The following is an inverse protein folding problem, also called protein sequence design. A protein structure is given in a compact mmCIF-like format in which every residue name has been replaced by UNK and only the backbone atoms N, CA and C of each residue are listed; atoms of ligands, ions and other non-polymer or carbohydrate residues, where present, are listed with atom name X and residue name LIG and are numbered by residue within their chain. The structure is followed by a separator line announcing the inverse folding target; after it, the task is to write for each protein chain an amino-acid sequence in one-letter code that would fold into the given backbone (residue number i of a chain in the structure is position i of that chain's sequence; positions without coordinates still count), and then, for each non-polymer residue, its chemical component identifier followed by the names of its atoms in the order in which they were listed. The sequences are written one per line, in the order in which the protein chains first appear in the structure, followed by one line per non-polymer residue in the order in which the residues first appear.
data_IF_418898035949
#
_entry.id   IF_418898035949
#
_cell.length_a   1.000
_cell.length_b   1.000
_cell.length_c   1.000
_cell.angle_alpha   90.00
_cell.angle_beta   90.00
_cell.angle_gamma   90.00
#
_symmetry.space_group_name_H-M   'P 1'
#
loop_
_entity.id
_entity.type
_entity.pdbx_description
1 polymer ?
#
# COMPACT_ATOMS: atom_id res chain seq x y z
N UNK A 1 30.29 -4.42 -3.34
CA UNK A 1 29.01 -4.98 -3.09
C UNK A 1 28.54 -5.40 -1.84
N UNK A 2 28.89 -5.05 -0.72
CA UNK A 2 28.46 -5.47 0.42
C UNK A 2 27.19 -6.37 0.36
N UNK A 3 27.30 -7.07 1.55
CA UNK A 3 25.95 -7.87 2.24
C UNK A 3 24.61 -7.52 2.25
N UNK A 4 24.81 -6.28 2.33
CA UNK A 4 23.47 -5.38 2.80
C UNK A 4 22.84 -5.26 1.04
N UNK A 5 24.41 -4.67 0.23
CA UNK A 5 23.82 -4.55 -1.50
C UNK A 5 22.80 -5.72 -1.55
N UNK A 6 23.60 -7.22 -1.48
CA UNK A 6 22.76 -8.44 -1.66
C UNK A 6 21.32 -8.59 -1.08
N UNK A 7 21.32 -8.21 0.07
CA UNK A 7 19.69 -8.46 0.73
C UNK A 7 18.69 -7.31 0.11
N UNK A 8 19.12 -6.26 0.33
CA UNK A 8 18.50 -5.07 -0.92
C UNK A 8 18.13 -5.53 -2.31
N UNK A 9 19.24 -5.83 -3.11
CA UNK A 9 18.90 -6.62 -4.17
C UNK A 9 17.43 -8.22 -4.15
N UNK A 10 17.65 -8.87 -3.08
CA UNK A 10 17.07 -10.09 -2.49
C UNK A 10 15.39 -9.47 -2.96
N UNK A 11 15.26 -8.67 -2.05
CA UNK A 11 14.11 -8.40 -1.89
C UNK A 11 13.53 -7.56 -3.00
N UNK A 12 14.47 -6.72 -3.15
CA UNK A 12 13.74 -5.79 -4.92
C UNK A 12 13.66 -6.71 -5.83
N UNK A 13 14.28 -7.68 -5.91
CA UNK A 13 13.82 -8.93 -6.86
C UNK A 13 12.51 -9.73 -6.59
N UNK A 14 12.25 -10.28 -5.23
CA UNK A 14 11.23 -10.55 -4.93
C UNK A 14 9.81 -9.74 -5.11
N UNK A 15 10.02 -8.37 -5.14
CA UNK A 15 9.31 -7.32 -5.38
C UNK A 15 8.95 -6.93 -6.82
N UNK A 16 9.79 -7.40 -7.65
CA UNK A 16 10.18 -7.67 -9.08
C UNK A 16 8.90 -8.49 -9.51
N UNK A 17 9.74 -9.78 -8.65
CA UNK A 17 8.87 -10.85 -9.20
C UNK A 17 7.27 -11.11 -8.57
N UNK A 18 6.82 -10.85 -7.62
CA UNK A 18 5.53 -11.00 -6.97
C UNK A 18 4.94 -9.64 -8.30
N UNK A 19 5.16 -8.69 -7.87
CA UNK A 19 4.34 -7.74 -8.91
C UNK A 19 4.21 -7.98 -10.67
N UNK A 20 5.48 -8.57 -11.12
CA UNK A 20 4.82 -9.36 -12.26
C UNK A 20 3.97 -10.12 -12.72
N UNK A 21 4.09 -11.04 -11.60
CA UNK A 21 3.15 -12.02 -11.38
C UNK A 21 1.78 -11.33 -11.18
N UNK A 22 1.42 -10.53 -10.34
CA UNK A 22 -0.19 -9.86 -10.09
C UNK A 22 -0.52 -9.19 -11.25
N UNK A 23 0.54 -8.58 -12.03
CA UNK A 23 0.31 -7.77 -13.08
C UNK A 23 -0.02 -5.88 -12.51
N UNK A 24 0.12 -5.10 -13.32
CA UNK A 24 -0.39 -3.92 -13.26
C UNK A 24 -1.50 -3.62 -12.62
N UNK A 25 -2.31 -3.82 -13.62
CA UNK A 25 -4.21 -3.11 -13.54
C UNK A 25 -4.22 -4.24 -12.32
N UNK A 26 -4.33 -5.17 -11.93
CA UNK A 26 -4.57 -5.82 -10.47
C UNK A 26 -4.36 -5.01 -9.17
N UNK A 27 -2.74 -4.34 -9.10
CA UNK A 27 -2.31 -3.48 -8.31
C UNK A 27 -2.84 -2.44 -8.09
N UNK A 28 -3.18 -1.93 -9.33
CA UNK A 28 -3.66 -0.25 -9.52
C UNK A 28 -5.42 -0.42 -9.35
N UNK A 29 -5.91 -1.53 -9.67
CA UNK A 29 -7.39 -1.64 -9.70
C UNK A 29 -7.55 -1.85 -8.26
N UNK A 30 -6.44 -2.59 -7.82
CA UNK A 30 -6.89 -2.84 -5.70
C UNK A 30 -6.72 -1.93 -5.09
N UNK A 31 -5.48 -1.14 -5.60
CA UNK A 31 -5.43 0.32 -4.83
C UNK A 31 -6.58 1.02 -4.92
N UNK A 32 -7.34 1.65 -6.55
CA UNK A 32 -8.33 2.54 -6.46
C UNK A 32 -9.56 2.02 -6.13
N UNK A 33 -9.88 0.15 -5.87
CA UNK A 33 -10.65 -0.06 -5.71
C UNK A 33 -10.63 -0.07 -3.98
N UNK A 34 -10.01 0.35 -2.96
CA UNK A 34 -9.73 0.23 -2.17
C UNK A 34 -10.28 2.02 -1.34
N UNK A 35 -9.72 2.84 -2.05
CA UNK A 35 -10.00 4.27 -1.79
C UNK A 35 -11.33 4.21 -2.14
N UNK A 36 -11.81 3.65 -3.21
CA UNK A 36 -13.41 4.19 -3.02
C UNK A 36 -14.61 3.60 -2.27
N UNK A 37 -13.72 2.23 -1.78
CA UNK A 37 -14.34 0.95 -0.41
C UNK A 37 -14.62 1.96 0.09
N UNK A 38 -13.06 2.55 1.02
CA UNK A 38 -13.52 3.47 1.90
C UNK A 38 -14.31 4.72 1.98
N UNK A 39 -14.19 5.27 0.85
CA UNK A 39 -15.45 6.73 0.59
C UNK A 39 -16.79 6.45 0.36
N UNK A 40 -16.99 5.31 0.09
CA UNK A 40 -18.07 4.69 0.11
C UNK A 40 -18.52 4.00 1.14
N UNK A 41 -17.75 3.46 1.99
CA UNK A 41 -17.79 2.69 3.55
C UNK A 41 -18.22 4.27 4.28
N UNK A 42 -17.21 5.45 4.61
CA UNK A 42 -17.36 6.53 4.98
C UNK A 42 -18.34 7.34 4.92
N UNK A 43 -19.43 7.04 3.19
CA UNK A 43 -20.55 8.09 3.35
C UNK A 43 -21.51 7.35 3.81
N UNK A 44 -21.50 5.76 3.44
CA UNK A 44 -22.73 4.91 3.77
C UNK A 44 -23.05 4.41 5.01
N UNK A 45 -22.24 4.94 6.13
CA UNK A 45 -21.59 4.20 7.84
C UNK A 45 -22.99 4.33 8.62
N UNK A 46 -23.63 5.58 8.34
CA UNK A 46 -24.83 5.86 9.10
C UNK A 46 -26.24 5.55 9.07
N UNK A 47 -26.31 5.06 7.56
CA UNK A 47 -27.63 4.97 6.53
C UNK A 47 -27.42 3.31 6.55
N UNK A 48 -25.92 2.77 6.33
CA UNK A 48 -26.44 1.56 6.64
C UNK A 48 -26.15 0.54 8.03
N UNK A 49 -25.53 1.50 9.30
CA UNK A 49 -26.04 1.23 10.37
C UNK A 49 -26.98 1.36 10.78
N UNK A 50 -28.00 2.37 10.45
CA UNK A 50 -29.11 2.57 10.93
C UNK A 50 -30.17 1.19 10.57
N UNK A 51 -29.91 0.97 9.60
CA UNK A 51 -30.65 -0.31 8.95
C UNK A 51 -30.13 -1.70 9.93
N UNK A 52 -28.92 -1.74 9.84
CA UNK A 52 -28.49 -2.75 10.98
C UNK A 52 -29.09 -3.00 12.72
N UNK A 53 -29.04 -1.67 12.56
CA UNK A 53 -30.11 -1.43 14.14
C UNK A 53 -31.39 -1.89 14.28
N UNK A 54 -31.89 -1.30 13.51
CA UNK A 54 -33.38 -1.81 12.78
C UNK A 54 -33.85 -2.94 12.64
N UNK A 55 -32.74 -3.91 12.15
CA UNK A 55 -32.88 -5.29 11.58
C UNK A 55 -32.32 -6.47 12.41
N UNK A 56 -31.19 -5.81 13.15
CA UNK A 56 -30.27 -7.06 13.78
C UNK A 56 -30.34 -6.86 15.10
N UNK A 57 -30.90 -5.77 15.51
CA UNK A 57 -30.92 -5.42 16.93
C UNK A 57 -29.32 -5.02 17.35
N UNK A 58 -28.53 -4.48 16.55
CA UNK A 58 -27.17 -4.11 16.58
C UNK A 58 -27.08 -2.55 18.02
N UNK A 59 -26.09 -2.67 18.47
CA UNK A 59 -26.28 -1.42 19.90
C UNK A 59 -26.08 0.22 18.91
N UNK A 60 -26.69 1.12 18.92
CA UNK A 60 -26.38 2.28 18.70
C UNK A 60 -24.99 2.48 18.14
N UNK A 61 -24.19 2.26 19.50
CA UNK A 61 -22.47 2.80 19.51
C UNK A 61 -21.82 1.98 18.59
N UNK A 62 -22.20 0.72 18.01
CA UNK A 62 -21.46 -0.31 16.72
C UNK A 62 -22.07 0.28 15.72
N UNK A 63 -23.28 0.81 15.55
CA UNK A 63 -23.82 0.47 14.32
C UNK A 63 -23.36 1.28 13.20
N UNK A 64 -22.23 2.49 13.40
CA UNK A 64 -21.80 3.19 12.05
C UNK A 64 -20.71 2.32 11.78
N UNK A 65 -20.15 2.08 12.77
CA UNK A 65 -18.74 0.71 12.22
C UNK A 65 -19.26 -0.39 11.37
N UNK A 66 -20.40 -0.98 12.45
CA UNK A 66 -20.86 -2.04 11.02
C UNK A 66 -21.19 -1.74 9.56
N UNK A 67 -22.12 -0.57 9.77
CA UNK A 67 -22.53 -0.25 8.50
C UNK A 67 -21.04 0.12 7.30
N UNK A 68 -20.30 1.10 8.24
CA UNK A 68 -19.14 1.03 7.40
C UNK A 68 -18.26 -0.54 6.78
N UNK A 69 -18.27 -1.46 7.80
CA UNK A 69 -17.51 -2.88 7.46
C UNK A 69 -18.35 -2.97 6.36
N UNK A 70 -19.85 -3.14 6.06
CA UNK A 70 -20.58 -3.66 5.36
C UNK A 70 -20.69 -3.62 4.45
N UNK A 71 -20.52 -1.94 4.36
CA UNK A 71 -20.41 -1.42 2.68
C UNK A 71 -18.74 -1.24 1.91
N UNK A 72 -18.03 -1.28 3.04
CA UNK A 72 -16.57 -1.49 2.74
C UNK A 72 -16.10 -2.97 1.75
N UNK A 73 -16.89 -3.64 2.73
CA UNK A 73 -16.51 -5.53 2.40
C UNK A 73 -17.29 -5.65 0.94
N UNK A 74 -18.64 -5.20 0.76
CA UNK A 74 -19.17 -5.43 -0.43
C UNK A 74 -18.64 -4.41 -1.70
N UNK A 75 -18.41 -3.25 -1.36
CA UNK A 75 -17.77 -2.37 -2.26
C UNK A 75 -16.21 -3.01 -2.51
N UNK A 76 -15.66 -3.53 -1.91
CA UNK A 76 -14.20 -4.05 -2.21
C UNK A 76 -14.49 -5.44 -2.58
N UNK A 77 -15.12 -6.29 -2.18
CA UNK A 77 -15.89 -7.63 -3.21
C UNK A 77 -16.11 -7.19 -4.53
N UNK A 78 -16.80 -6.52 -4.69
CA UNK A 78 -17.14 -6.18 -6.01
C UNK A 78 -15.91 -5.86 -7.16
N UNK A 79 -15.03 -4.57 -6.35
CA UNK A 79 -13.78 -4.47 -7.12
C UNK A 79 -13.04 -5.15 -7.40
N UNK A 80 -12.94 -6.31 -6.60
CA UNK A 80 -12.17 -7.62 -6.58
C UNK A 80 -12.88 -8.53 -8.08
N UNK A 81 -13.98 -8.84 -7.79
CA UNK A 81 -14.59 -9.44 -8.94
C UNK A 81 -14.59 -8.81 -10.79
N UNK A 82 -14.88 -7.62 -10.61
CA UNK A 82 -14.31 -6.65 -11.85
C UNK A 82 -12.85 -6.77 -12.17
N UNK A 83 -11.86 -6.12 -11.22
CA UNK A 83 -10.62 -6.67 -11.41
C UNK A 83 -10.06 -8.01 -12.01
N UNK A 84 -10.44 -8.63 -11.58
CA UNK A 84 -10.06 -10.31 -12.07
C UNK A 84 -10.74 -10.35 -13.66
N UNK A 85 -12.02 -9.82 -14.04
CA UNK A 85 -12.75 -10.17 -15.40
C UNK A 85 -11.67 -9.25 -16.09
N UNK A 86 -10.94 -7.94 -15.59
CA UNK A 86 -10.48 -6.73 -16.20
C UNK A 86 -8.68 -7.79 -16.94
N UNK A 87 -8.30 -8.71 -15.81
CA UNK A 87 -7.18 -9.02 -15.75
C UNK A 87 -7.24 -10.37 -16.83
N UNK A 88 -8.63 -10.98 -16.86
CA UNK A 88 -8.71 -12.05 -17.52
C UNK A 88 -9.04 -11.61 -19.13
N UNK A 89 -9.58 -10.54 -19.22
CA UNK A 89 -9.58 -9.99 -20.62
C UNK A 89 -8.01 -9.71 -21.56
N UNK A 90 -7.23 -8.70 -20.46
CA UNK A 90 -5.95 -8.23 -20.52
C UNK A 90 -4.98 -9.75 -20.92
N UNK A 91 -4.96 -10.47 -20.04
CA UNK A 91 -4.64 -11.28 -20.43
C UNK A 91 -4.02 -12.82 -21.67
N UNK A 92 -5.73 -12.49 -22.07
CA UNK A 92 -5.82 -13.02 -23.40
C UNK A 92 -5.11 -12.37 -24.45
N UNK A 93 -5.03 -11.43 -24.52
CA UNK A 93 -3.99 -10.49 -25.54
C UNK A 93 -2.73 -10.81 -25.13
N UNK A 94 -1.44 -11.39 -25.70
CA UNK A 94 -0.17 -11.57 -25.67
C UNK A 94 0.57 -10.40 -25.24
N UNK A 95 0.39 -9.42 -26.01
CA UNK A 95 1.33 -8.15 -26.09
C UNK A 95 0.54 -7.08 -24.48
N UNK A 96 -0.60 -6.98 -24.76
CA UNK A 96 -0.97 -6.51 -23.65
C UNK A 96 -0.63 -6.91 -22.16
N UNK A 97 -0.27 -8.38 -21.99
CA UNK A 97 -0.41 -9.03 -21.24
C UNK A 97 1.02 -9.22 -20.78
N UNK A 98 2.12 -9.25 -21.45
CA UNK A 98 3.55 -9.06 -21.39
C UNK A 98 3.50 -7.84 -20.66
N UNK A 99 3.17 -6.03 -21.21
CA UNK A 99 3.27 -5.19 -20.66
C UNK A 99 2.25 -4.87 -19.09
N UNK A 100 1.87 -5.49 -19.24
CA UNK A 100 0.85 -5.51 -17.63
C UNK A 100 1.58 -5.95 -16.49
N UNK A 101 2.49 -7.44 -16.89
CA UNK A 101 3.67 -8.13 -16.29
C UNK A 101 4.75 -7.39 -15.84
N UNK A 102 4.90 -6.70 -17.06
CA UNK A 102 6.46 -5.80 -16.94
C UNK A 102 6.29 -4.43 -16.06
N UNK A 103 5.17 -3.69 -16.39
CA UNK A 103 4.66 -2.68 -14.86
C UNK A 103 4.11 -2.93 -14.05
N UNK A 104 3.67 -4.39 -13.64
CA UNK A 104 3.31 -5.18 -12.42
C UNK A 104 4.71 -4.82 -11.69
N UNK A 105 5.73 -5.41 -12.34
CA UNK A 105 7.53 -5.69 -11.79
C UNK A 105 7.40 -4.53 -11.79
N UNK A 106 7.75 -3.51 -12.40
CA UNK A 106 8.17 -2.44 -11.89
C UNK A 106 7.36 -1.56 -11.09
N UNK A 107 6.12 -1.53 -10.62
CA UNK A 107 5.58 -1.48 -9.39
C UNK A 107 5.92 -1.84 -8.26
N UNK A 108 6.06 -3.39 -8.13
CA UNK A 108 6.50 -4.10 -7.16
C UNK A 108 7.69 -4.04 -6.84
N UNK A 109 8.67 -3.16 -7.47
CA UNK A 109 10.20 -2.83 -7.42
C UNK A 109 10.04 -1.40 -6.54
N UNK A 110 8.82 -0.92 -6.97
CA UNK A 110 8.73 0.48 -6.32
C UNK A 110 7.75 0.42 -4.57
N UNK A 111 7.34 -0.71 -4.70
CA UNK A 111 6.29 -1.27 -3.41
C UNK A 111 7.17 -1.48 -2.17
N UNK A 112 8.47 -2.63 -3.13
CA UNK A 112 9.39 -3.55 -2.52
C UNK A 112 10.53 -2.26 -1.78
N UNK A 113 10.62 -1.35 -2.93
CA UNK A 113 11.24 0.06 -2.11
C UNK A 113 10.87 0.61 -1.08
N UNK A 114 9.95 1.20 -1.27
CA UNK A 114 8.94 1.68 0.08
C UNK A 114 9.34 1.11 1.47
N UNK A 115 8.82 -0.47 0.97
CA UNK A 115 8.48 -1.18 2.39
C UNK A 115 9.88 -1.85 3.17
N UNK A 116 11.32 -1.77 2.31
CA UNK A 116 12.18 -1.46 2.77
C UNK A 116 12.90 -0.30 2.88
N UNK A 117 12.91 0.47 2.74
CA UNK A 117 13.01 2.18 2.96
C UNK A 117 12.48 2.61 4.56
N UNK A 118 11.24 2.37 4.43
CA UNK A 118 10.61 2.20 5.76
C UNK A 118 11.26 1.40 6.66
N UNK A 119 11.47 0.59 6.43
CA UNK A 119 11.99 -0.50 7.59
C UNK A 119 13.34 -0.28 7.47
N UNK A 120 14.36 0.34 6.45
CA UNK A 120 15.54 0.85 7.14
C UNK A 120 15.39 2.13 8.02
N UNK A 121 14.63 3.05 7.53
CA UNK A 121 14.53 4.23 8.26
C UNK A 121 14.29 3.96 9.98
N UNK A 122 13.05 3.02 10.19
CA UNK A 122 12.81 2.40 11.20
C UNK A 122 13.96 2.13 12.18
N UNK A 123 14.97 0.98 11.17
CA UNK A 123 15.85 0.44 12.07
C UNK A 123 16.87 1.75 12.26
N UNK A 124 17.51 2.30 11.27
CA UNK A 124 18.00 3.70 11.69
C UNK A 124 18.03 4.59 12.65
N UNK A 125 16.52 4.43 13.19
CA UNK A 125 16.33 5.55 14.15
C UNK A 125 17.02 4.83 15.28
N UNK A 126 16.61 3.47 15.46
CA UNK A 126 17.52 2.79 16.57
C UNK A 126 18.74 2.29 16.53
N UNK A 127 19.90 3.45 15.55
CA UNK A 127 21.44 2.43 15.06
C UNK A 127 21.74 1.56 14.41
N UNK A 128 20.96 0.76 13.81
CA UNK A 128 21.48 -0.02 13.20
C UNK A 128 20.57 0.25 11.59
N UNK A 129 21.56 -0.64 10.49
CA UNK A 129 23.01 -1.43 10.66
C UNK A 129 23.81 -0.34 11.33
N UNK A 130 25.41 -0.88 11.74
CA UNK A 130 26.12 0.07 11.81
C UNK A 130 26.65 1.01 11.18
N UNK A 131 27.10 2.30 11.23
CA UNK A 131 27.43 3.29 10.11
C UNK A 131 28.61 2.20 9.06
N UNK A 132 29.37 1.98 9.70
CA UNK A 132 30.63 0.74 8.78
C UNK A 132 29.97 -0.01 7.57
N UNK A 133 28.72 -0.83 8.26
CA UNK A 133 28.00 -1.14 6.79
C UNK A 133 26.87 -0.67 6.20
N UNK A 134 26.71 1.11 6.57
CA UNK A 134 25.53 1.82 5.53
C UNK A 134 26.80 2.02 4.86
N UNK A 135 28.28 2.77 5.20
CA UNK A 135 28.96 3.28 3.88
C UNK A 135 30.01 2.03 2.59
N UNK A 136 29.21 0.87 3.21
CA UNK A 136 30.25 0.22 2.45
C UNK A 136 29.00 -0.42 1.26
N UNK A 137 27.73 0.00 1.40
CA UNK A 137 26.27 -0.28 0.52
C UNK A 137 26.45 0.75 -0.37
N UNK A 138 26.33 0.71 -1.88
CA UNK A 138 25.85 1.53 -2.47
C UNK A 138 24.21 1.86 -2.63
N UNK A 139 23.43 0.23 -2.58
CA UNK A 139 22.20 1.01 -2.52
C UNK A 139 21.40 1.35 -1.23
N UNK A 140 21.59 1.26 0.03
CA UNK A 140 21.43 1.50 1.21
C UNK A 140 20.94 2.89 1.16
N UNK A 141 21.90 4.17 0.59
CA UNK A 141 21.37 5.73 0.69
C UNK A 141 19.94 5.62 -0.25
N UNK A 142 20.30 5.19 -1.80
CA UNK A 142 19.25 5.74 -2.59
C UNK A 142 17.93 4.70 -1.97
N UNK A 143 17.68 3.43 -1.16
CA UNK A 143 16.50 2.68 -0.89
C UNK A 143 16.31 3.73 0.23
N UNK A 144 16.75 4.17 0.98
CA UNK A 144 16.90 4.67 2.31
C UNK A 144 16.28 5.90 2.18
N UNK A 145 16.86 7.02 1.60
CA UNK A 145 16.13 8.19 1.02
C UNK A 145 14.69 8.02 0.22
N UNK A 146 14.25 6.62 -0.25
CA UNK A 146 12.87 6.89 -1.26
C UNK A 146 11.67 6.81 0.26
N UNK A 147 11.95 6.50 1.27
CA UNK A 147 10.82 7.02 2.41
C UNK A 147 11.08 8.33 2.47
N UNK A 148 11.80 8.86 2.79
CA UNK A 148 11.33 10.69 3.50
C UNK A 148 11.12 11.56 1.94
N UNK A 149 10.98 11.24 0.93
CA UNK A 149 10.93 11.62 -0.25
C UNK A 149 9.32 11.86 -0.63
N UNK A 150 8.77 10.05 -0.39
CA UNK A 150 7.51 9.63 -0.45
C UNK A 150 6.91 10.64 0.48
N UNK A 151 7.44 9.98 1.65
CA UNK A 151 6.54 11.03 2.90
C UNK A 151 5.90 12.18 2.49
N UNK A 152 7.42 12.76 2.16
CA UNK A 152 7.31 14.73 1.55
C UNK A 152 6.36 15.25 0.60
N UNK A 153 6.29 13.93 -0.26
CA UNK A 153 5.52 14.05 -1.25
C UNK A 153 3.59 13.79 -0.81
N UNK A 154 3.90 12.90 0.04
CA UNK A 154 2.56 12.75 0.62
C UNK A 154 1.63 14.05 1.92
N UNK A 155 2.67 14.48 2.45
CA UNK A 155 2.53 15.56 3.32
C UNK A 155 2.27 16.82 1.78
N UNK A 156 2.82 17.18 1.32
CA UNK A 156 2.37 18.29 0.29
C UNK A 156 0.94 18.57 -0.31
N UNK A 157 0.22 16.81 -0.01
CA UNK A 157 -1.11 16.79 -0.98
C UNK A 157 -1.92 16.46 0.29
N UNK A 158 -1.31 16.13 1.32
CA UNK A 158 -2.25 15.94 2.47
C UNK A 158 -1.65 16.41 4.05
N UNK A 159 -1.72 17.81 3.91
CA UNK A 159 -1.75 18.31 5.07
C UNK A 159 -1.87 17.78 6.48
N UNK A 160 -2.64 16.83 6.77
CA UNK A 160 -3.34 16.56 7.93
C UNK A 160 -2.65 15.08 8.19
N UNK A 161 -1.66 14.73 7.43
CA UNK A 161 -0.37 14.05 7.82
C UNK A 161 0.57 14.55 8.35
N UNK A 162 0.52 15.71 7.64
CA UNK A 162 2.02 16.46 8.50
C UNK A 162 1.66 17.09 9.89
N UNK A 163 0.30 17.15 10.68
CA UNK A 163 -0.16 16.85 11.95
C UNK A 163 0.29 15.64 12.57
N UNK A 164 0.25 14.79 11.85
CA UNK A 164 0.36 13.22 12.35
C UNK A 164 1.41 13.38 13.08
N UNK A 165 2.32 13.34 11.75
CA UNK A 165 3.89 13.67 11.75
C UNK A 165 4.76 14.33 12.92
N UNK A 166 3.98 15.20 13.21
CA UNK A 166 4.59 16.53 14.76
C UNK A 166 4.22 16.00 15.82
N UNK A 167 2.90 15.21 15.91
CA UNK A 167 2.45 14.44 16.97
C UNK A 167 3.56 13.31 17.87
N UNK A 168 3.82 13.24 16.39
CA UNK A 168 4.85 11.26 17.12
C UNK A 168 6.36 11.82 17.05
N UNK A 169 6.35 13.26 16.72
CA UNK A 169 8.15 13.74 16.93
C UNK A 169 7.44 14.71 18.90
N UNK A 170 7.00 15.07 19.14
CA UNK A 170 6.47 15.85 20.08
C UNK A 170 6.20 14.75 21.19
N UNK A 171 5.29 13.67 21.05
CA UNK A 171 5.40 12.36 21.80
C UNK A 171 6.46 11.37 22.18
N UNK A 172 7.82 12.00 21.80
CA UNK A 172 9.10 10.63 22.12
C UNK A 172 10.03 11.94 22.80
#
# INVERSE_FOLDING_TARGET
MSWLDIVIFLVLGVGLLVGARRGFVRQVFGLVGLLIAIALGYSFMEGVGGWLENRVGLPVEYSPLAGFGLVFLGAQLFFMIITRGVDRFIRNIVFIGTINRILGGAFGVVTACLALSLVLYVLASVGLPPSEVRGDSALYEVVYQFFPQTWSLATAQFPELAELSERFNTGL
#
